data_IF_362594874572
#
_entry.id   IF_362594874572
#
_cell.length_a   1.000
_cell.length_b   1.000
_cell.length_c   1.000
_cell.angle_alpha   90.00
_cell.angle_beta   90.00
_cell.angle_gamma   90.00
#
_symmetry.space_group_name_H-M   'P 1'
#
loop_
_entity.id
_entity.type
_entity.pdbx_description
1 polymer ?
#
# COMPACT_ATOMS: atom_id res chain seq x y z
N UNK A 1 -15.42 -19.50 -6.02
CA UNK A 1 -15.21 -19.78 -4.24
C UNK A 1 -13.86 -18.64 -4.46
N UNK A 2 -13.34 -17.81 -3.95
CA UNK A 2 -12.18 -16.78 -3.51
C UNK A 2 -11.35 -17.88 -2.80
N UNK A 3 -10.31 -18.55 -3.24
CA UNK A 3 -9.34 -19.54 -2.70
C UNK A 3 -8.92 -18.49 -1.34
N UNK A 4 -9.10 -17.53 -1.07
CA UNK A 4 -8.38 -17.00 0.11
C UNK A 4 -9.56 -16.98 1.25
N UNK A 5 -10.70 -16.96 1.42
CA UNK A 5 -11.74 -16.69 2.50
C UNK A 5 -11.43 -17.09 3.58
N UNK A 6 -11.04 -18.95 3.27
CA UNK A 6 -10.32 -19.15 4.46
C UNK A 6 -8.81 -18.90 5.72
N UNK A 7 -8.33 -18.65 4.30
CA UNK A 7 -7.01 -18.04 5.03
C UNK A 7 -7.66 -16.59 5.94
N UNK A 8 -8.04 -15.72 5.07
CA UNK A 8 -8.49 -14.48 5.87
C UNK A 8 -9.53 -14.33 7.41
N UNK A 9 -10.30 -15.80 7.20
CA UNK A 9 -10.52 -16.04 8.20
C UNK A 9 -10.14 -16.74 9.69
N UNK A 10 -8.89 -17.56 9.37
CA UNK A 10 -7.57 -18.18 9.46
C UNK A 10 -7.36 -17.13 10.23
N UNK A 11 -6.31 -15.53 9.78
CA UNK A 11 -5.98 -14.50 9.98
C UNK A 11 -6.32 -14.07 11.26
N UNK A 12 -7.71 -13.48 10.78
CA UNK A 12 -9.01 -13.15 11.83
C UNK A 12 -8.96 -13.69 13.32
N UNK A 13 -8.91 -14.97 12.98
CA UNK A 13 -9.10 -16.02 14.44
C UNK A 13 -8.20 -15.86 14.93
N UNK A 14 -6.53 -15.56 14.68
CA UNK A 14 -5.50 -15.40 15.14
C UNK A 14 -5.54 -14.08 16.34
N UNK A 15 -6.02 -13.11 16.07
CA UNK A 15 -6.62 -12.10 16.03
C UNK A 15 -7.37 -12.04 18.14
N UNK A 16 -6.63 -11.27 18.84
CA UNK A 16 -7.28 -11.39 20.01
C UNK A 16 -8.72 -10.37 19.86
N UNK A 17 -10.14 -11.18 20.05
CA UNK A 17 -11.33 -10.46 19.86
C UNK A 17 -11.92 -10.87 18.55
N UNK A 18 -11.17 -11.10 18.06
CA UNK A 18 -11.55 -11.51 16.33
C UNK A 18 -11.88 -12.93 16.46
N UNK A 19 -11.61 -13.94 17.04
CA UNK A 19 -11.39 -15.48 16.78
C UNK A 19 -12.77 -16.31 16.65
N UNK A 20 -13.92 -15.31 16.97
CA UNK A 20 -15.49 -16.23 16.39
C UNK A 20 -16.00 -15.47 14.67
N UNK A 21 -14.85 -14.91 13.98
CA UNK A 21 -15.37 -14.81 12.48
C UNK A 21 -15.40 -15.99 11.64
N UNK A 22 -16.30 -16.02 11.55
CA UNK A 22 -16.40 -17.05 10.17
C UNK A 22 -17.45 -16.73 8.95
N UNK A 23 -17.31 -17.91 8.04
CA UNK A 23 -18.29 -17.19 6.93
C UNK A 23 -20.01 -17.35 7.06
N UNK A 24 -20.22 -17.93 8.57
CA UNK A 24 -21.65 -17.47 8.76
C UNK A 24 -21.97 -16.51 9.32
N UNK A 25 -21.41 -15.68 9.69
CA UNK A 25 -21.43 -14.16 10.66
C UNK A 25 -20.77 -13.34 9.95
N UNK A 26 -19.73 -13.42 9.05
CA UNK A 26 -19.16 -12.07 7.99
C UNK A 26 -19.46 -12.49 6.79
N UNK A 27 -19.64 -11.30 5.86
CA UNK A 27 -19.94 -11.15 4.27
C UNK A 27 -18.21 -10.37 4.00
N UNK A 28 -17.86 -11.64 3.02
CA UNK A 28 -16.09 -11.47 2.99
C UNK A 28 -15.91 -11.17 1.55
N UNK A 29 -15.70 -10.02 1.01
CA UNK A 29 -15.76 -9.77 -0.70
C UNK A 29 -13.68 -9.21 -0.76
N UNK A 30 -13.84 -10.34 -1.55
CA UNK A 30 -12.21 -9.41 -2.62
C UNK A 30 -12.39 -7.77 -2.97
N UNK A 31 -11.64 -7.18 -2.28
CA UNK A 31 -11.39 -5.52 -3.19
C UNK A 31 -10.42 -5.58 -4.63
N UNK A 32 -10.25 -5.01 -4.93
CA UNK A 32 -8.65 -5.20 -6.00
C UNK A 32 -7.55 -5.33 -5.64
N UNK A 33 -6.49 -5.08 -6.07
CA UNK A 33 -5.14 -5.11 -5.83
C UNK A 33 -4.14 -5.94 -6.83
N UNK A 34 -3.33 -5.23 -7.13
CA UNK A 34 -2.34 -5.98 -8.22
C UNK A 34 -1.01 -6.49 -7.08
N UNK A 35 -0.47 -5.97 -6.63
CA UNK A 35 0.42 -6.50 -5.63
C UNK A 35 -0.02 -7.22 -4.12
N UNK A 36 -1.22 -6.75 -4.21
CA UNK A 36 -1.90 -7.18 -2.42
C UNK A 36 -3.03 -8.11 -2.97
N UNK A 37 -3.40 -8.54 -2.03
CA UNK A 37 -4.80 -9.40 -1.87
C UNK A 37 -5.52 -8.99 -0.94
N UNK A 38 -6.43 -8.16 -1.37
CA UNK A 38 -7.21 -7.30 -0.28
C UNK A 38 -8.92 -7.53 -0.13
N UNK A 39 -9.23 -7.72 1.14
CA UNK A 39 -10.63 -8.15 1.51
C UNK A 39 -11.16 -7.19 1.98
N UNK A 40 -12.43 -7.31 1.94
CA UNK A 40 -13.24 -6.72 2.94
C UNK A 40 -13.98 -7.25 4.37
N UNK A 41 -13.92 -7.67 5.50
CA UNK A 41 -14.75 -8.61 6.17
C UNK A 41 -15.97 -7.36 7.11
N UNK A 42 -17.28 -7.65 6.22
CA UNK A 42 -18.43 -6.93 6.91
C UNK A 42 -18.99 -8.08 8.19
N UNK A 43 -18.59 -7.66 9.10
CA UNK A 43 -19.76 -8.19 10.40
C UNK A 43 -20.97 -7.27 10.88
N UNK A 44 -21.79 -7.58 11.87
CA UNK A 44 -22.74 -7.08 12.84
C UNK A 44 -21.65 -5.82 13.37
N UNK A 45 -20.87 -5.91 14.17
CA UNK A 45 -20.13 -5.46 14.42
C UNK A 45 -19.23 -4.07 14.26
N UNK A 46 -18.18 -4.78 13.55
CA UNK A 46 -17.07 -4.50 13.13
C UNK A 46 -16.98 -4.49 11.11
N UNK A 47 -16.46 -4.05 10.78
CA UNK A 47 -16.09 -3.72 9.34
C UNK A 47 -14.00 -3.91 9.13
N UNK A 48 -13.87 -4.92 8.73
CA UNK A 48 -12.36 -4.59 8.44
C UNK A 48 -11.96 -5.00 7.24
N UNK A 49 -10.26 -4.40 7.61
CA UNK A 49 -10.32 -4.74 5.46
C UNK A 49 -8.73 -5.64 5.68
N UNK A 50 -8.43 -6.80 5.40
CA UNK A 50 -6.98 -7.89 5.46
C UNK A 50 -6.55 -7.78 4.56
N UNK A 51 -5.31 -7.07 4.20
CA UNK A 51 -4.11 -7.12 3.10
C UNK A 51 -3.20 -8.38 3.20
N UNK A 52 -3.39 -9.11 2.75
CA UNK A 52 -2.25 -9.97 2.11
C UNK A 52 -1.29 -9.68 0.90
N UNK A 53 0.18 -9.83 1.23
CA UNK A 53 1.03 -9.77 0.51
C UNK A 53 0.78 -10.70 -0.78
N UNK A 54 1.00 -9.92 -1.99
CA UNK A 54 1.09 -10.78 -3.53
C UNK A 54 2.29 -11.56 -3.32
N UNK A 55 2.41 -12.81 -4.12
CA UNK A 55 3.86 -13.34 -4.36
C UNK A 55 4.39 -12.36 -4.99
N UNK A 56 5.75 -12.99 -5.09
CA UNK A 56 6.99 -12.03 -5.24
C UNK A 56 6.77 -10.72 -5.46
N UNK A 57 6.55 -10.16 -4.47
CA UNK A 57 6.95 -8.59 -3.44
C UNK A 57 7.77 -8.62 -2.66
N UNK A 58 8.41 -9.64 -1.81
CA UNK A 58 9.39 -9.46 -0.86
C UNK A 58 10.73 -9.81 -1.77
N UNK A 59 10.87 -9.24 -2.44
CA UNK A 59 12.10 -9.05 -3.15
C UNK A 59 12.43 -7.67 -3.42
N UNK A 60 11.60 -7.01 -3.13
CA UNK A 60 11.41 -5.21 -3.38
C UNK A 60 10.99 -4.35 -2.56
N UNK A 61 10.02 -5.22 -1.10
CA UNK A 61 9.07 -4.30 -0.64
C UNK A 61 9.59 -4.43 0.87
N UNK A 62 10.07 -3.52 1.62
CA UNK A 62 10.50 -3.70 2.76
C UNK A 62 9.81 -3.83 4.14
N UNK A 63 9.00 -4.74 4.40
CA UNK A 63 7.91 -4.78 5.34
C UNK A 63 7.59 -4.46 7.05
N UNK A 64 8.60 -3.97 7.56
CA UNK A 64 9.06 -3.12 8.48
C UNK A 64 8.75 -1.52 7.85
N UNK A 65 9.32 -1.51 6.89
CA UNK A 65 8.88 -0.01 6.70
C UNK A 65 7.80 0.24 6.03
N UNK A 66 7.21 -0.73 5.33
CA UNK A 66 5.87 -0.46 5.03
C UNK A 66 4.93 -0.27 6.34
N UNK A 67 5.13 -1.34 7.51
CA UNK A 67 4.25 -1.36 8.47
C UNK A 67 4.51 0.09 9.08
N UNK A 68 6.04 0.50 9.48
CA UNK A 68 6.02 2.22 10.36
C UNK A 68 5.32 3.05 9.75
N UNK A 69 5.86 3.04 8.46
CA UNK A 69 4.88 3.85 7.36
C UNK A 69 3.11 4.45 7.65
N UNK A 70 2.84 2.77 7.46
CA UNK A 70 1.67 2.70 7.36
C UNK A 70 0.77 2.88 8.82
N UNK A 71 1.65 2.79 10.27
CA UNK A 71 1.48 3.45 10.90
C UNK A 71 1.51 4.55 11.38
N UNK A 72 2.98 5.63 10.75
CA UNK A 72 2.72 6.99 10.66
C UNK A 72 1.63 7.75 9.91
N UNK A 73 1.13 6.98 9.04
CA UNK A 73 0.15 7.43 8.17
C UNK A 73 -1.72 7.43 9.08
N UNK A 74 -1.79 6.80 9.89
CA UNK A 74 -2.65 6.17 10.85
C UNK A 74 -2.64 7.28 12.02
N UNK A 75 -1.35 7.58 12.65
CA UNK A 75 -1.26 8.29 13.83
C UNK A 75 -1.25 9.99 13.55
N UNK A 76 -0.84 10.18 11.96
CA UNK A 76 -1.23 11.63 11.41
C UNK A 76 -2.81 11.63 10.65
N UNK A 77 -3.90 10.86 11.04
CA UNK A 77 -4.81 10.32 11.25
C UNK A 77 -5.19 10.87 9.53
N UNK A 78 -4.31 10.07 8.55
CA UNK A 78 -5.13 10.45 7.01
C UNK A 78 -5.08 8.58 6.64
N UNK A 79 -5.01 7.42 7.07
CA UNK A 79 -5.07 6.39 7.28
C UNK A 79 -6.17 5.96 8.02
N UNK A 80 -6.55 4.70 7.76
CA UNK A 80 -7.06 3.84 8.66
C UNK A 80 -6.20 3.18 9.64
N UNK A 81 -6.94 2.81 10.84
CA UNK A 81 -6.74 2.00 12.32
C UNK A 81 -5.99 1.22 11.99
N UNK A 82 -4.90 0.51 12.27
CA UNK A 82 -4.31 -0.48 11.96
C UNK A 82 -4.56 -1.65 13.19
N UNK A 83 -4.99 -2.33 13.25
CA UNK A 83 -5.62 -2.99 14.40
C UNK A 83 -5.00 -4.23 14.74
N UNK A 84 -4.30 -4.94 14.02
CA UNK A 84 -2.69 -6.07 13.79
C UNK A 84 -2.22 -6.04 12.50
N UNK A 85 -0.73 -6.31 13.23
CA UNK A 85 0.22 -6.62 11.77
C UNK A 85 1.02 -7.70 12.00
N UNK A 86 1.16 -8.88 10.42
CA UNK A 86 2.31 -10.05 11.15
C UNK A 86 3.43 -9.24 9.95
N UNK A 87 4.19 -8.58 10.46
CA UNK A 87 5.46 -7.29 10.06
C UNK A 87 6.14 -8.51 9.48
N UNK A 88 6.50 -9.87 9.80
CA UNK A 88 7.31 -11.01 8.79
C UNK A 88 7.11 -11.22 7.79
N UNK A 89 5.51 -11.46 7.73
CA UNK A 89 4.63 -11.97 6.29
C UNK A 89 3.90 -10.76 5.63
N UNK A 90 4.36 -9.94 6.21
CA UNK A 90 3.38 -8.30 5.70
C UNK A 90 1.54 -8.54 5.75
N UNK A 91 1.49 -9.07 6.68
CA UNK A 91 0.07 -8.88 6.66
C UNK A 91 -0.54 -7.96 7.54
N UNK A 92 -1.27 -7.09 6.92
CA UNK A 92 -2.52 -6.15 7.89
C UNK A 92 -3.65 -5.78 8.16
N UNK A 93 -4.13 -6.26 9.00
CA UNK A 93 -5.88 -5.69 9.50
C UNK A 93 -5.99 -4.19 9.77
N UNK A 94 -6.85 -3.67 9.28
CA UNK A 94 -6.87 -2.32 9.42
C UNK A 94 -8.42 -2.70 9.87
N UNK A 95 -9.38 -1.18 10.35
CA UNK A 95 -10.49 -0.98 10.35
C UNK A 95 -11.00 -0.54 9.18
N UNK A 96 -12.33 -0.92 8.34
CA UNK A 96 -12.64 -0.53 7.15
C UNK A 96 -13.32 0.86 7.70
N UNK A 97 -13.30 1.90 6.72
CA UNK A 97 -14.12 2.98 6.30
C UNK A 97 -14.84 3.36 5.78
N UNK A 98 -16.13 3.13 6.76
CA UNK A 98 -17.15 3.24 6.42
C UNK A 98 -18.21 4.13 4.99
N UNK A 99 -18.31 3.82 3.93
CA UNK A 99 -18.69 4.85 2.88
C UNK A 99 -17.14 5.57 1.72
N UNK A 100 -16.68 4.83 2.10
CA UNK A 100 -15.25 5.03 1.41
C UNK A 100 -15.61 4.74 -0.42
N UNK A 101 -15.06 5.11 -0.95
CA UNK A 101 -14.79 4.77 -2.67
C UNK A 101 -13.56 4.89 -3.09
N UNK A 102 -13.35 3.50 -3.99
CA UNK A 102 -12.05 4.24 -4.60
C UNK A 102 -11.74 5.07 -5.39
N UNK A 103 -10.75 6.10 -5.52
CA UNK A 103 -10.83 6.99 -6.17
C UNK A 103 -10.38 7.01 -7.32
N UNK A 104 -10.78 6.64 -8.82
CA UNK A 104 -10.45 6.47 -10.31
C UNK A 104 -10.18 8.20 -10.66
N UNK A 105 -8.96 8.41 -11.64
CA UNK A 105 -9.05 9.19 -12.79
C UNK A 105 -10.34 10.14 -12.88
N UNK A 106 -11.07 9.52 -13.46
CA UNK A 106 -12.64 10.24 -13.47
C UNK A 106 -13.20 10.49 -12.38
N UNK A 107 -13.08 9.90 -11.01
CA UNK A 107 -14.04 10.64 -9.61
C UNK A 107 -13.20 11.97 -9.46
N UNK A 108 -11.88 11.76 -9.43
CA UNK A 108 -11.03 12.74 -8.75
C UNK A 108 -11.14 14.02 -9.68
N UNK A 109 -11.29 14.07 -11.28
CA UNK A 109 -11.53 15.13 -11.94
C UNK A 109 -12.91 15.89 -11.70
N UNK A 110 -14.20 14.46 -11.88
CA UNK A 110 -15.23 15.12 -11.99
C UNK A 110 -16.20 15.13 -10.31
N UNK A 111 -15.44 14.92 -9.21
CA UNK A 111 -15.98 15.03 -8.16
C UNK A 111 -15.02 16.54 -7.35
N UNK A 112 -16.60 17.43 -7.30
CA UNK A 112 -15.54 19.12 -6.96
C UNK A 112 -15.02 18.90 -5.85
N UNK A 113 -14.35 19.31 -5.02
CA UNK A 113 -12.95 19.80 -4.39
C UNK A 113 -11.72 18.68 -4.05
N UNK A 114 -11.84 17.16 -5.02
CA UNK A 114 -10.64 16.11 -4.79
C UNK A 114 -9.69 16.61 -4.98
N UNK A 115 -9.14 17.64 -5.55
CA UNK A 115 -7.72 18.12 -5.32
C UNK A 115 -7.54 19.15 -3.75
N UNK A 116 -8.60 19.80 -3.92
CA UNK A 116 -8.44 20.51 -2.10
C UNK A 116 -8.19 19.42 -1.06
N UNK A 117 -9.16 18.69 -0.86
CA UNK A 117 -9.09 17.26 -0.32
C UNK A 117 -7.76 16.64 -0.02
N UNK A 118 -7.57 16.22 -1.43
CA UNK A 118 -6.00 15.44 -1.43
C UNK A 118 -4.81 16.30 -1.07
N UNK A 119 -5.23 17.62 -1.38
CA UNK A 119 -3.61 18.66 -0.74
C UNK A 119 -4.11 18.92 0.86
N UNK A 120 -5.33 18.76 1.41
CA UNK A 120 -5.68 18.81 2.86
C UNK A 120 -4.54 17.74 3.38
N UNK A 121 -5.21 16.35 3.09
CA UNK A 121 -4.86 15.61 3.37
C UNK A 121 -3.30 15.48 3.65
N UNK A 122 -2.68 15.69 2.50
CA UNK A 122 -0.88 15.56 2.52
C UNK A 122 -0.72 16.62 3.47
N UNK A 123 -1.01 17.94 3.18
CA UNK A 123 -0.68 19.08 4.58
C UNK A 123 -0.82 18.09 5.93
N UNK A 124 -1.66 17.91 6.20
CA UNK A 124 -2.36 16.99 7.63
C UNK A 124 -0.68 16.09 8.17
N UNK A 125 -0.24 15.43 6.95
CA UNK A 125 0.57 14.33 7.02
C UNK A 125 2.00 15.05 7.64
N UNK A 126 2.22 16.29 6.49
CA UNK A 126 3.45 16.91 6.35
C UNK A 126 4.02 17.69 7.39
N UNK A 127 2.61 17.81 8.38
CA UNK A 127 2.83 18.68 9.27
C UNK A 127 2.32 18.14 10.63
N UNK A 128 2.25 16.43 10.57
CA UNK A 128 1.49 15.79 11.58
C UNK A 128 3.21 15.49 12.43
N UNK A 129 4.01 15.41 12.39
CA UNK A 129 5.29 15.27 13.28
C UNK A 129 6.01 14.20 12.61
N UNK A 130 4.98 12.96 11.93
CA UNK A 130 5.01 11.61 12.02
C UNK A 130 6.54 12.00 10.84
N UNK A 131 7.63 10.43 11.13
CA UNK A 131 8.65 10.56 9.57
C UNK A 131 7.80 9.06 9.04
N UNK A 132 8.96 9.09 8.01
CA UNK A 132 8.28 7.32 7.40
C UNK A 132 9.86 7.04 7.10
N UNK A 133 9.77 5.77 7.43
CA UNK A 133 11.73 5.19 7.92
C UNK A 133 12.28 4.76 6.25
N UNK A 134 11.53 5.38 5.47
CA UNK A 134 12.00 4.69 3.91
C UNK A 134 12.44 6.68 3.73
N UNK A 135 13.57 6.72 2.76
CA UNK A 135 13.65 7.92 2.05
C UNK A 135 14.00 6.91 0.70
N UNK A 136 12.77 8.12 -0.51
CA UNK A 136 12.55 7.93 -1.94
C UNK A 136 13.50 8.34 -2.23
N UNK A 137 14.90 7.37 -2.89
CA UNK A 137 15.84 7.75 -3.94
C UNK A 137 15.32 7.66 -5.19
N UNK A 138 15.13 8.11 -5.95
CA UNK A 138 14.54 8.08 -7.62
C UNK A 138 15.03 7.29 -8.28
N UNK A 139 16.41 7.76 -8.34
CA UNK A 139 17.62 7.23 -9.00
C UNK A 139 18.25 5.83 -8.74
N UNK A 140 18.32 5.67 -7.47
CA UNK A 140 18.30 4.84 -6.90
C UNK A 140 17.84 3.86 -6.88
N UNK A 141 16.53 3.82 -6.90
CA UNK A 141 15.16 2.81 -7.37
C UNK A 141 15.73 2.44 -8.90
N UNK A 142 15.62 3.58 -9.52
CA UNK A 142 15.92 3.17 -11.27
C UNK A 142 17.15 2.19 -11.48
N UNK A 143 18.47 2.46 -10.74
CA UNK A 143 19.15 1.50 -11.13
C UNK A 143 19.04 0.18 -10.35
N UNK A 144 18.32 -0.17 -9.44
CA UNK A 144 18.38 -1.16 -8.59
C UNK A 144 17.62 -1.90 -9.80
N UNK A 145 16.18 -1.18 -10.20
CA UNK A 145 15.22 -2.09 -11.44
C UNK A 145 15.46 -2.58 -12.48
N UNK A 146 17.38 -1.53 -13.26
CA UNK A 146 18.03 -2.05 -14.25
C UNK A 146 18.93 -3.09 -13.78
N UNK A 147 18.91 -3.50 -12.92
CA UNK A 147 19.76 -4.43 -12.51
C UNK A 147 19.09 -5.51 -12.14
N UNK A 148 17.77 -5.31 -11.91
CA UNK A 148 17.08 -7.16 -11.66
C UNK A 148 16.54 -6.77 -13.52
N UNK A 149 15.83 -5.83 -13.91
CA UNK A 149 15.76 -6.62 -15.67
C UNK A 149 17.47 -7.16 -16.39
N UNK A 150 18.34 -6.59 -16.05
CA UNK A 150 19.26 -6.95 -16.89
C UNK A 150 19.94 -8.22 -16.39
N UNK A 151 19.54 -8.82 -15.22
CA UNK A 151 19.56 -9.97 -14.17
C UNK A 151 18.88 -11.14 -15.31
N UNK A 152 17.42 -10.80 -15.66
CA UNK A 152 16.71 -11.24 -16.00
C UNK A 152 16.79 -11.44 -17.84
N UNK A 153 17.96 -10.76 -18.44
CA UNK A 153 18.30 -10.22 -19.72
C UNK A 153 16.93 -10.33 -20.88
N UNK A 154 16.43 -8.66 -20.15
CA UNK A 154 15.16 -8.14 -20.24
C UNK A 154 15.35 -6.98 -21.34
N UNK A 155 15.07 -6.67 -22.61
CA UNK A 155 15.46 -6.05 -23.56
C UNK A 155 14.50 -4.68 -23.17
N UNK A 156 15.79 -3.48 -22.66
CA UNK A 156 14.71 -2.16 -22.94
C UNK A 156 14.52 -1.38 -23.52
N UNK A 157 13.25 -0.83 -23.97
CA UNK A 157 12.93 0.42 -24.86
C UNK A 157 13.46 1.03 -25.91
N UNK A 158 13.68 1.09 -27.05
CA UNK A 158 14.48 1.97 -27.82
C UNK A 158 14.56 3.40 -27.44
N UNK A 159 15.94 3.98 -27.28
CA UNK A 159 15.93 5.12 -26.90
C UNK A 159 16.18 5.16 -25.55
N UNK A 160 15.99 3.68 -24.95
CA UNK A 160 16.28 4.13 -23.19
C UNK A 160 17.30 4.63 -22.74
N UNK A 161 18.36 4.67 -23.19
CA UNK A 161 19.82 5.25 -22.66
C UNK A 161 19.95 6.30 -23.18
N UNK A 162 19.49 7.17 -24.58
CA UNK A 162 19.82 8.34 -24.47
C UNK A 162 18.85 9.34 -23.62
N UNK A 163 17.87 8.40 -22.93
CA UNK A 163 16.84 9.39 -22.26
C UNK A 163 17.81 9.74 -20.84
N UNK A 164 18.35 8.60 -20.40
CA UNK A 164 18.96 8.30 -19.29
C UNK A 164 20.04 9.00 -19.46
N UNK A 165 21.40 9.84 -20.33
CA UNK A 165 22.40 10.04 -20.28
C UNK A 165 21.21 11.43 -20.44
N UNK A 166 20.13 12.23 -21.27
CA UNK A 166 19.44 13.20 -20.76
C UNK A 166 19.09 14.05 -19.47
N UNK A 167 18.87 12.83 -18.50
CA UNK A 167 18.46 12.66 -17.04
C UNK A 167 19.37 13.09 -15.92
N UNK A 168 20.63 13.04 -16.36
CA UNK A 168 22.08 13.33 -15.74
C UNK A 168 22.12 14.59 -14.85
N UNK A 169 21.57 15.69 -15.81
CA UNK A 169 22.02 17.36 -15.23
C UNK A 169 20.59 17.05 -14.07
N UNK A 170 19.61 16.25 -14.44
CA UNK A 170 18.76 16.29 -13.24
C UNK A 170 19.07 15.36 -12.04
N UNK A 171 19.32 14.30 -12.37
CA UNK A 171 19.81 13.95 -11.42
C UNK A 171 20.90 14.56 -10.37
N UNK A 172 22.16 14.79 -10.83
CA UNK A 172 23.22 15.74 -10.61
C UNK A 172 22.43 17.03 -9.07
N UNK A 173 21.66 17.48 -9.86
CA UNK A 173 20.64 18.82 -9.10
C UNK A 173 19.72 18.49 -7.99
N UNK A 174 19.41 17.59 -8.23
CA UNK A 174 18.62 17.05 -6.99
C UNK A 174 19.00 15.92 -5.96
N UNK A 175 20.61 15.29 -6.28
CA UNK A 175 21.62 14.90 -5.37
C UNK A 175 22.54 16.13 -4.62
N UNK A 176 22.61 17.41 -5.40
CA UNK A 176 23.51 18.36 -4.38
C UNK A 176 22.40 19.34 -3.72
N UNK A 177 21.23 18.58 -3.29
CA UNK A 177 20.42 19.64 -2.58
C UNK A 177 19.61 18.72 -1.26
#
# INVERSE_FOLDING_TARGET
MDKNIDTVISILNNIKGYEKISKENSNIKRLGGMTNIVHLVETDNINLIVRIPGKGTEDYINRTFEYNNAMAAWRAGISAEIIWADVENGIMVSKAINGIETMTPKLFYSREGSPARAGSALAKLHNSGEAFDFHFDLFNMIDEYLKILSSKNAELPDGYHEIVDAAKPVKEALIAN
#
